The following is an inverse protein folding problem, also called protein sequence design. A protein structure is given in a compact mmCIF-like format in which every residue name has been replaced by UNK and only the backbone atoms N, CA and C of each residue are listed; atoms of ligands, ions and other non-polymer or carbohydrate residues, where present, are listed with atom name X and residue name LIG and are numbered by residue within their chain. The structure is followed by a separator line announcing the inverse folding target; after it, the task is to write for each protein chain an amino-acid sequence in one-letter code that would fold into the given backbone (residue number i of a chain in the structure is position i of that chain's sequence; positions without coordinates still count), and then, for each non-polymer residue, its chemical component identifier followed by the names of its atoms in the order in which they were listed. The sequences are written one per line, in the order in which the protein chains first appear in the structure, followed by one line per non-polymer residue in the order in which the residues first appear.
data_IF_573573349940
#
_entry.id   IF_573573349940
#
_cell.length_a   1.000
_cell.length_b   1.000
_cell.length_c   1.000
_cell.angle_alpha   90.00
_cell.angle_beta   90.00
_cell.angle_gamma   90.00
#
_symmetry.space_group_name_H-M   'P 1'
#
loop_
_entity.id
_entity.type
_entity.pdbx_description
1 polymer ?
2 polymer ?
3 water ?
#
# COMPACT_ATOMS: atom_id res chain seq x y z
N UNK A 1 -1.41 12.28 10.88
CA UNK A 1 -0.74 11.30 9.99
C UNK A 1 -1.69 10.98 8.84
N UNK A 2 -1.16 10.44 7.75
CA UNK A 2 -1.99 10.08 6.62
C UNK A 2 -2.16 8.57 6.68
N UNK A 3 -3.40 8.11 6.82
CA UNK A 3 -3.69 6.67 6.89
C UNK A 3 -4.64 6.25 5.80
N UNK A 4 -4.47 5.01 5.36
CA UNK A 4 -5.33 4.41 4.35
C UNK A 4 -5.79 3.03 4.86
N UNK A 5 -6.92 2.55 4.35
CA UNK A 5 -7.44 1.24 4.72
C UNK A 5 -7.38 0.33 3.50
N UNK A 6 -6.84 -0.88 3.69
CA UNK A 6 -6.73 -1.85 2.61
C UNK A 6 -8.12 -2.35 2.19
N UNK A 7 -8.44 -2.19 0.91
CA UNK A 7 -9.73 -2.61 0.34
C UNK A 7 -9.72 -4.06 -0.09
N UNK A 8 -8.51 -4.56 -0.35
CA UNK A 8 -8.26 -5.94 -0.80
C UNK A 8 -6.93 -6.39 -0.25
N UNK A 9 -6.68 -7.70 -0.25
CA UNK A 9 -5.39 -8.25 0.18
C UNK A 9 -4.40 -7.92 -0.94
N UNK A 10 -3.13 -7.77 -0.59
CA UNK A 10 -2.11 -7.50 -1.60
C UNK A 10 -0.97 -8.39 -1.15
N UNK A 11 -0.59 -9.31 -2.02
CA UNK A 11 0.48 -10.24 -1.67
C UNK A 11 1.88 -9.68 -1.87
N UNK A 12 2.02 -8.69 -2.75
CA UNK A 12 3.33 -8.14 -3.00
C UNK A 12 3.92 -8.91 -4.17
N UNK A 13 4.61 -8.20 -5.05
CA UNK A 13 5.20 -8.81 -6.24
C UNK A 13 6.71 -8.64 -6.20
N UNK A 14 7.15 -7.40 -6.01
CA UNK A 14 8.56 -7.10 -5.91
C UNK A 14 8.95 -7.12 -4.46
N UNK A 15 10.23 -7.33 -4.20
CA UNK A 15 10.73 -7.38 -2.84
C UNK A 15 10.53 -6.08 -2.07
N UNK A 16 10.42 -4.95 -2.78
CA UNK A 16 10.19 -3.65 -2.13
C UNK A 16 8.73 -3.45 -1.69
N UNK A 17 7.84 -4.32 -2.14
CA UNK A 17 6.43 -4.19 -1.81
C UNK A 17 6.06 -4.54 -0.38
N UNK A 18 5.01 -3.90 0.13
CA UNK A 18 4.52 -4.16 1.49
C UNK A 18 3.24 -4.99 1.36
N UNK A 19 3.33 -6.30 1.66
CA UNK A 19 2.15 -7.17 1.57
C UNK A 19 1.18 -6.75 2.68
N UNK A 20 -0.12 -6.90 2.45
CA UNK A 20 -1.12 -6.55 3.45
C UNK A 20 -2.42 -7.28 3.18
N UNK A 21 -3.33 -7.24 4.16
CA UNK A 21 -4.63 -7.89 4.03
C UNK A 21 -5.77 -6.86 4.09
N UNK A 22 -6.87 -7.15 3.42
CA UNK A 22 -8.00 -6.26 3.44
C UNK A 22 -8.30 -5.90 4.91
N UNK A 23 -8.53 -4.61 5.15
CA UNK A 23 -8.82 -4.16 6.49
C UNK A 23 -7.64 -3.55 7.21
N UNK A 24 -6.42 -3.85 6.79
CA UNK A 24 -5.26 -3.29 7.46
C UNK A 24 -5.24 -1.78 7.34
N UNK A 25 -4.80 -1.10 8.39
CA UNK A 25 -4.66 0.35 8.37
C UNK A 25 -3.17 0.61 8.15
N UNK A 26 -2.86 1.36 7.09
CA UNK A 26 -1.47 1.67 6.75
C UNK A 26 -1.19 3.18 6.80
N UNK A 27 0.02 3.56 7.20
CA UNK A 27 0.35 4.97 7.24
C UNK A 27 1.20 5.32 6.03
N UNK A 28 0.83 6.39 5.32
CA UNK A 28 1.58 6.82 4.14
C UNK A 28 2.80 7.66 4.55
N UNK A 29 3.97 7.24 4.07
CA UNK A 29 5.22 7.92 4.37
C UNK A 29 5.71 8.78 3.19
N UNK A 30 5.43 8.34 1.97
CA UNK A 30 5.93 9.07 0.82
C UNK A 30 5.16 8.63 -0.43
N UNK A 31 5.14 9.48 -1.46
CA UNK A 31 4.46 9.18 -2.72
C UNK A 31 5.44 9.45 -3.85
N UNK A 32 6.38 8.52 -4.08
CA UNK A 32 7.35 8.74 -5.16
C UNK A 32 6.73 8.59 -6.54
N UNK A 33 5.53 8.00 -6.58
CA UNK A 33 4.80 7.79 -7.81
C UNK A 33 3.34 8.08 -7.52
N UNK A 34 2.54 8.23 -8.56
CA UNK A 34 1.13 8.51 -8.37
C UNK A 34 0.35 7.31 -7.83
N UNK A 35 0.60 6.13 -8.40
CA UNK A 35 -0.09 4.89 -8.02
C UNK A 35 0.67 3.93 -7.10
N UNK A 36 1.88 4.31 -6.67
CA UNK A 36 2.69 3.48 -5.78
C UNK A 36 3.25 4.39 -4.69
N UNK A 37 2.86 4.12 -3.45
CA UNK A 37 3.29 4.94 -2.33
C UNK A 37 4.04 4.10 -1.31
N UNK A 38 4.90 4.74 -0.51
CA UNK A 38 5.59 4.00 0.54
C UNK A 38 4.73 4.17 1.78
N UNK A 39 4.47 3.06 2.46
CA UNK A 39 3.63 3.06 3.64
C UNK A 39 4.25 2.20 4.73
N UNK A 40 3.66 2.26 5.91
CA UNK A 40 4.15 1.49 7.04
C UNK A 40 2.97 0.74 7.68
N UNK A 41 3.19 -0.50 8.10
CA UNK A 41 2.08 -1.23 8.70
C UNK A 41 2.06 -1.14 10.22
N UNK A 42 1.07 -1.77 10.85
CA UNK A 42 0.94 -1.70 12.31
C UNK A 42 2.14 -2.30 13.03
N UNK A 43 2.93 -3.12 12.33
CA UNK A 43 4.12 -3.69 12.95
C UNK A 43 5.38 -2.86 12.72
N UNK A 44 5.23 -1.74 12.01
CA UNK A 44 6.36 -0.87 11.71
C UNK A 44 7.10 -1.22 10.43
N UNK A 45 6.64 -2.25 9.72
CA UNK A 45 7.28 -2.66 8.47
C UNK A 45 6.92 -1.69 7.35
N UNK A 46 7.89 -1.42 6.49
CA UNK A 46 7.70 -0.48 5.39
C UNK A 46 7.81 -1.13 4.02
N UNK A 47 7.14 -0.53 3.05
CA UNK A 47 7.21 -1.03 1.70
C UNK A 47 6.32 -0.25 0.79
N UNK A 48 6.34 -0.59 -0.50
CA UNK A 48 5.52 0.08 -1.50
C UNK A 48 4.16 -0.57 -1.56
N UNK A 49 3.14 0.24 -1.78
CA UNK A 49 1.77 -0.27 -1.89
C UNK A 49 1.03 0.35 -3.08
N UNK A 50 0.21 -0.46 -3.75
CA UNK A 50 -0.57 0.00 -4.91
C UNK A 50 -1.80 0.80 -4.44
N UNK A 51 -1.87 2.06 -4.88
CA UNK A 51 -2.95 2.95 -4.53
C UNK A 51 -4.39 2.44 -4.79
N UNK A 52 -4.61 1.73 -5.91
CA UNK A 52 -5.97 1.22 -6.17
C UNK A 52 -6.51 0.24 -5.10
N UNK A 53 -5.61 -0.35 -4.31
CA UNK A 53 -5.99 -1.33 -3.29
C UNK A 53 -6.32 -0.72 -1.93
N UNK A 54 -6.23 0.61 -1.84
CA UNK A 54 -6.51 1.29 -0.58
C UNK A 54 -7.48 2.46 -0.72
N UNK A 55 -8.09 2.82 0.41
CA UNK A 55 -8.99 3.95 0.49
C UNK A 55 -8.47 4.85 1.63
N UNK A 56 -8.71 6.14 1.52
CA UNK A 56 -8.29 7.05 2.57
C UNK A 56 -8.99 6.67 3.88
N UNK A 57 -8.31 6.92 4.99
CA UNK A 57 -8.88 6.63 6.29
C UNK A 57 -8.99 7.98 7.04
N UNK B 1 -9.77 -8.55 -7.33
CA UNK B 1 -9.18 -7.29 -6.87
C UNK B 1 -8.91 -6.43 -8.08
N UNK B 2 -8.63 -5.15 -7.86
CA UNK B 2 -8.36 -4.27 -8.99
C UNK B 2 -7.02 -4.54 -9.69
N UNK B 3 -6.86 -4.01 -10.92
CA UNK B 3 -5.59 -4.23 -11.61
C UNK B 3 -4.47 -3.55 -10.82
N UNK B 4 -3.34 -4.24 -10.69
CA UNK B 4 -2.22 -3.67 -9.98
C UNK B 4 -1.59 -2.77 -11.02
N UNK B 5 -1.51 -1.46 -10.72
CA UNK B 5 -0.94 -0.46 -11.64
C UNK B 5 0.53 -0.67 -12.01
N UNK B 6 0.92 -0.25 -13.22
CA UNK B 6 2.33 -0.42 -13.59
C UNK B 6 3.18 0.53 -12.73
N UNK B 7 4.47 0.23 -12.64
CA UNK B 7 5.43 1.04 -11.91
C UNK B 7 6.11 1.94 -12.95
N UNK B 8 6.72 3.03 -12.51
CA UNK B 8 7.40 3.93 -13.44
C UNK B 8 8.79 4.33 -12.95
#
# INVERSE_FOLDING_TARGET
AEYVRALFDFNGNDEEDLPFKKGDILRIRDKPEEQWWNAEDSEGKRGMIPVPYVEKY
PPPVPPRRRR
#
